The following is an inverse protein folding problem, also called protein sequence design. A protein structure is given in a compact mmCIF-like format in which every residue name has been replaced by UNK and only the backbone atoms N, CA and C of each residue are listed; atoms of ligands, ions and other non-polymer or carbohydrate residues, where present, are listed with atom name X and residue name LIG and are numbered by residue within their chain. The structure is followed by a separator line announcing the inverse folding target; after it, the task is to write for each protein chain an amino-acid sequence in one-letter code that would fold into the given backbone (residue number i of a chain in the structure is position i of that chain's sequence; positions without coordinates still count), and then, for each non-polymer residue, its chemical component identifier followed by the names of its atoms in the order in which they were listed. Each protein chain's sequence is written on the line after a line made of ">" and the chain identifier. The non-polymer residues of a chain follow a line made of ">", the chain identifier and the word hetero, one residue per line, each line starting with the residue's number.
data_IF_995369736955
#
_entry.id   IF_995369736955
#
_cell.length_a   1.000
_cell.length_b   1.000
_cell.length_c   1.000
_cell.angle_alpha   90.00
_cell.angle_beta   90.00
_cell.angle_gamma   90.00
#
_symmetry.space_group_name_H-M   'P 1'
#
loop_
_entity.id
_entity.type
_entity.pdbx_description
1 polymer ?
#
# COMPACT_ATOMS: atom_id res chain seq x y z
N UNK A 1 2.52 6.63 -7.70
CA UNK A 1 1.32 6.67 -6.38
C UNK A 1 0.58 5.26 -6.58
N UNK A 2 1.24 5.06 -4.56
CA UNK A 2 0.80 4.00 -3.97
C UNK A 2 -0.75 3.80 -3.19
N UNK A 3 -1.47 4.43 -3.78
CA UNK A 3 -2.63 4.50 -2.39
C UNK A 3 -3.99 3.84 -3.56
N UNK A 4 -3.30 3.99 -4.49
CA UNK A 4 -5.07 3.47 -5.52
C UNK A 4 -6.69 3.09 -5.22
N UNK A 5 -6.60 2.43 -3.98
CA UNK A 5 -7.61 0.96 -3.99
C UNK A 5 -8.93 1.48 -2.76
N UNK A 6 -8.11 1.70 -1.62
CA UNK A 6 -8.40 1.71 -0.58
C UNK A 6 -8.47 0.69 0.21
N UNK A 7 -9.21 1.09 1.43
CA UNK A 7 -9.48 -0.31 2.24
C UNK A 7 -9.90 -1.59 1.50
N UNK A 8 -9.66 -2.80 2.01
CA UNK A 8 -10.60 -3.77 1.37
C UNK A 8 -11.27 -4.43 2.35
N UNK A 9 -12.56 -4.65 2.82
CA UNK A 9 -12.75 -5.46 4.27
C UNK A 9 -13.39 -6.93 3.33
N UNK A 10 -13.39 -8.10 4.21
CA UNK A 10 -13.99 -9.27 3.86
C UNK A 10 -15.22 -9.16 2.94
N UNK A 11 -16.31 -8.72 3.85
CA UNK A 11 -17.57 -8.14 2.77
C UNK A 11 -17.48 -7.69 1.35
N UNK A 12 -16.38 -6.68 1.12
CA UNK A 12 -16.28 -6.41 0.43
C UNK A 12 -15.21 -6.97 -1.07
N UNK A 13 -14.38 -7.57 -0.03
CA UNK A 13 -13.85 -8.97 -1.30
C UNK A 13 -14.73 -9.28 -1.81
N UNK A 14 -15.64 -10.30 -1.21
CA UNK A 14 -16.66 -11.33 -1.34
C UNK A 14 -17.66 -10.60 -2.47
N UNK A 15 -17.78 -9.15 -3.09
CA UNK A 15 -18.18 -8.48 -3.79
C UNK A 15 -17.78 -8.50 -4.94
N UNK A 16 -16.33 -8.39 -4.77
CA UNK A 16 -15.23 -8.16 -6.20
C UNK A 16 -14.64 -6.68 -5.79
N UNK A 17 -15.41 -6.12 -4.63
CA UNK A 17 -15.18 -4.04 -5.07
C UNK A 17 -14.53 -3.79 -3.92
N UNK A 18 -13.34 -3.11 -4.08
CA UNK A 18 -13.00 -2.15 -2.76
C UNK A 18 -14.02 -1.61 -1.88
N UNK A 19 -13.80 -0.67 -0.03
CA UNK A 19 -14.21 -0.39 0.39
C UNK A 19 -14.75 1.16 -0.31
N UNK A 20 -13.79 1.51 -1.03
CA UNK A 20 -14.30 3.18 -1.72
C UNK A 20 -13.41 4.20 -1.49
N UNK A 21 -12.86 4.85 -2.29
CA UNK A 21 -11.77 6.25 -2.26
C UNK A 21 -12.58 7.11 -2.70
N UNK A 22 -12.59 8.44 -1.84
CA UNK A 22 -13.25 9.82 -2.62
C UNK A 22 -12.05 10.29 -4.00
N UNK A 23 -13.11 10.51 -4.81
CA UNK A 23 -12.00 10.78 -6.15
C UNK A 23 -12.60 11.81 -6.98
N UNK A 24 -12.39 12.72 -7.43
CA UNK A 24 -12.74 13.85 -8.44
C UNK A 24 -13.22 12.84 -9.84
N UNK A 25 -14.50 13.50 -10.01
CA UNK A 25 -15.05 12.54 -11.19
C UNK A 25 -14.96 13.32 -12.62
N UNK A 26 -14.36 14.31 -12.28
CA UNK A 26 -13.35 15.11 -13.15
C UNK A 26 -12.21 14.63 -14.02
N UNK A 27 -11.33 13.86 -12.86
CA UNK A 27 -10.00 13.19 -12.71
C UNK A 27 -10.11 11.67 -12.50
N UNK A 28 -11.06 10.92 -13.13
CA UNK A 28 -10.81 9.62 -12.74
C UNK A 28 -9.78 8.69 -13.30
N UNK A 29 -9.20 8.15 -12.55
CA UNK A 29 -8.20 6.77 -13.18
C UNK A 29 -8.90 6.15 -14.25
N UNK A 30 -8.08 5.35 -14.88
CA UNK A 30 -8.19 4.16 -16.25
C UNK A 30 -8.79 2.77 -15.31
N UNK A 31 -9.50 2.80 -14.59
CA UNK A 31 -9.55 1.88 -13.78
C UNK A 31 -11.23 1.75 -13.94
N UNK A 32 -11.37 -0.23 -13.12
CA UNK A 32 -12.58 0.02 -13.16
C UNK A 32 -13.72 -0.13 -12.17
N UNK A 33 -14.33 1.46 -11.89
CA UNK A 33 -14.95 2.08 -11.15
C UNK A 33 -16.26 2.00 -10.74
N UNK A 34 -16.93 1.42 -9.62
CA UNK A 34 -17.95 1.68 -9.05
C UNK A 34 -18.43 3.23 -8.28
N UNK A 35 -19.44 3.46 -8.98
CA UNK A 35 -19.50 5.00 -8.10
C UNK A 35 -20.25 4.48 -7.13
N UNK A 36 -20.52 5.02 -5.78
CA UNK A 36 -21.40 4.82 -4.58
C UNK A 36 -22.60 6.04 -5.02
N UNK A 37 -23.56 5.45 -4.39
CA UNK A 37 -25.00 6.79 -4.27
C UNK A 37 -24.94 7.90 -3.04
N UNK A 38 -24.76 9.01 -3.89
CA UNK A 38 -24.29 10.49 -3.59
C UNK A 38 -25.17 10.68 -1.93
N UNK A 39 -24.05 10.99 -0.96
CA UNK A 39 -25.38 11.32 0.21
C UNK A 39 -26.03 12.60 0.03
N UNK A 40 -26.80 13.05 0.58
CA UNK A 40 -27.51 14.27 0.18
C UNK A 40 -27.25 14.97 1.28
N UNK A 41 -26.31 15.17 1.92
CA UNK A 41 -25.40 15.48 2.94
C UNK A 41 -24.57 15.95 2.75
N UNK A 42 -23.55 15.93 2.00
CA UNK A 42 -22.45 15.63 1.16
C UNK A 42 -22.16 15.00 -0.72
N UNK A 43 -23.45 16.59 -1.17
CA UNK A 43 -23.18 16.47 -2.68
C UNK A 43 -21.99 15.97 -3.25
N UNK A 44 -20.69 17.31 -3.08
CA UNK A 44 -19.69 17.41 -3.27
C UNK A 44 -19.07 15.96 -3.38
N UNK A 45 -19.00 15.35 -2.13
CA UNK A 45 -18.24 13.86 -2.21
C UNK A 45 -18.75 12.61 -3.03
N UNK A 46 -17.34 12.64 -3.99
CA UNK A 46 -17.39 11.37 -4.94
C UNK A 46 -16.89 10.33 -4.65
N UNK A 47 -17.61 9.02 -3.76
CA UNK A 47 -16.84 8.14 -3.64
C UNK A 47 -17.14 7.00 -4.62
N UNK A 48 -15.90 6.35 -5.14
CA UNK A 48 -15.92 5.40 -6.18
C UNK A 48 -15.25 3.58 -5.48
N UNK A 49 -15.84 3.40 -5.52
CA UNK A 49 -14.93 1.63 -5.48
C UNK A 49 -14.14 1.01 -6.80
N UNK A 50 -12.78 0.33 -6.39
CA UNK A 50 -12.57 -0.63 -7.58
C UNK A 50 -13.09 -1.72 -7.47
N UNK A 51 -13.06 -2.22 -9.48
CA UNK A 51 -13.84 -3.19 -9.17
C UNK A 51 -12.61 -4.46 -9.33
N UNK A 52 -12.65 -5.80 -8.77
CA UNK A 52 -11.02 -6.70 -8.73
C UNK A 52 -11.63 -8.20 -8.82
N UNK A 53 -10.66 -8.77 -9.24
CA UNK A 53 -11.35 -10.12 -9.23
C UNK A 53 -11.59 -10.76 -7.35
N UNK A 54 -12.67 -10.89 -6.73
CA UNK A 54 -12.72 -11.53 -5.46
C UNK A 54 -11.45 -12.26 -5.08
N UNK A 55 -10.83 -13.31 -5.88
CA UNK A 55 -9.89 -14.12 -5.24
C UNK A 55 -8.74 -13.25 -5.12
N UNK A 56 -7.91 -12.12 -5.92
CA UNK A 56 -7.47 -11.10 -5.74
C UNK A 56 -7.45 -10.34 -3.87
N UNK A 57 -8.96 -10.13 -4.08
CA UNK A 57 -8.85 -9.13 -2.88
C UNK A 57 -9.90 -9.56 -1.64
N UNK A 58 -10.05 -11.27 -1.74
CA UNK A 58 -9.48 -12.07 -0.62
C UNK A 58 -8.12 -12.30 -0.21
N UNK A 59 -6.87 -12.25 -0.63
CA UNK A 59 -5.70 -12.23 -0.67
C UNK A 59 -4.99 -11.13 0.39
N UNK A 60 -6.22 -10.02 -0.43
CA UNK A 60 -5.58 -8.78 0.72
C UNK A 60 -6.45 -9.12 2.23
N UNK A 61 -7.49 -10.03 2.33
CA UNK A 61 -8.14 -10.26 3.66
C UNK A 61 -7.35 -11.16 4.62
N UNK A 62 -6.47 -12.14 4.32
CA UNK A 62 -5.65 -13.06 4.46
C UNK A 62 -4.27 -12.13 5.21
N UNK A 63 -3.76 -11.02 4.48
CA UNK A 63 -2.60 -10.41 4.45
C UNK A 63 -2.79 -9.96 5.91
N UNK A 64 -1.80 -10.10 6.63
CA UNK A 64 -1.91 -9.73 8.12
C UNK A 64 -1.99 -8.47 7.87
N UNK A 65 -2.71 -7.61 9.15
CA UNK A 65 -3.18 -6.37 9.14
C UNK A 65 -1.73 -5.97 9.87
N UNK A 66 -1.50 -4.92 9.38
CA UNK A 66 0.20 -4.02 10.07
C UNK A 66 -0.68 -2.82 10.91
N UNK A 67 -0.07 -2.92 12.22
CA UNK A 67 -0.26 -1.51 12.46
C UNK A 67 0.67 -0.55 11.89
N UNK A 68 -0.28 0.55 12.27
CA UNK A 68 0.37 2.30 11.06
C UNK A 68 -0.49 3.14 11.95
N UNK A 69 -0.34 4.06 12.10
CA UNK A 69 -0.71 5.39 12.67
C UNK A 69 -1.05 6.13 11.66
N UNK A 70 -1.03 5.90 10.25
CA UNK A 70 -1.99 7.10 9.11
C UNK A 70 -2.99 5.88 8.35
N UNK A 71 -3.29 4.79 9.00
CA UNK A 71 -3.77 3.79 8.36
C UNK A 71 -3.13 2.44 7.20
N UNK A 72 -4.08 1.58 7.14
CA UNK A 72 -3.32 0.60 6.65
C UNK A 72 -3.70 0.97 4.68
N UNK A 73 -2.60 0.83 3.92
CA UNK A 73 -2.37 1.24 2.64
C UNK A 73 -2.02 -0.34 1.87
N UNK A 74 -2.96 -0.34 0.75
CA UNK A 74 -2.84 -1.88 0.24
C UNK A 74 -2.24 -1.83 -0.84
N UNK A 75 -1.09 -2.07 -1.46
CA UNK A 75 -0.40 -1.79 -2.70
C UNK A 75 -0.70 -2.54 -4.01
N UNK A 76 -0.47 -2.16 -4.83
CA UNK A 76 -0.88 -2.76 -5.50
C UNK A 76 -0.08 -2.92 -7.35
N UNK A 77 0.45 -4.29 -7.96
CA UNK A 77 1.60 -4.41 -8.89
C UNK A 77 0.79 -5.31 -10.01
N UNK A 78 1.19 -4.86 -11.36
CA UNK A 78 0.63 -5.75 -12.68
C UNK A 78 -0.96 -6.12 -12.08
N UNK A 79 -1.66 -5.02 -12.13
CA UNK A 79 -3.23 -4.97 -11.60
C UNK A 79 -3.68 -6.28 -10.32
N UNK A 80 -2.81 -6.28 -9.59
CA UNK A 80 -3.08 -7.54 -8.59
C UNK A 80 -2.40 -6.97 -7.38
N UNK A 81 -3.24 -7.19 -6.16
CA UNK A 81 -2.77 -7.15 -4.59
C UNK A 81 -1.40 -7.62 -4.61
N UNK A 82 -0.26 -6.61 -4.12
CA UNK A 82 0.94 -6.95 -3.69
C UNK A 82 0.47 -8.30 -2.18
N UNK A 83 1.22 -8.40 -1.49
CA UNK A 83 1.61 -10.00 -0.89
C UNK A 83 2.26 -8.86 0.18
N UNK A 84 2.09 -8.79 1.28
CA UNK A 84 2.73 -7.75 2.78
C UNK A 84 3.77 -9.11 2.71
N UNK A 85 5.02 -8.36 3.05
CA UNK A 85 6.15 -9.44 3.07
C UNK A 85 6.75 -9.13 4.33
N UNK A 86 6.63 -8.41 5.13
CA UNK A 86 7.18 -7.99 6.21
C UNK A 86 7.64 -6.42 6.75
N UNK A 87 7.66 -5.66 7.86
CA UNK A 87 8.16 -4.71 8.60
C UNK A 87 9.51 -4.63 8.46
N UNK A 88 10.54 -3.31 8.02
CA UNK A 88 11.40 -3.20 7.72
C UNK A 88 12.14 -2.72 9.31
N UNK A 89 13.37 -3.08 9.59
CA UNK A 89 14.11 -2.33 10.73
C UNK A 89 15.63 -2.86 10.40
N UNK A 90 16.07 -2.24 11.29
CA UNK A 90 17.97 -2.06 10.94
C UNK A 90 18.53 -3.52 10.65
N UNK A 91 17.63 -4.39 11.69
CA UNK A 91 18.19 -5.65 11.40
C UNK A 91 17.88 -6.79 10.67
N UNK A 92 16.52 -6.44 9.69
CA UNK A 92 15.81 -7.25 8.45
C UNK A 92 16.70 -6.78 7.67
N UNK A 93 17.39 -5.38 7.11
CA UNK A 93 17.84 -4.93 6.15
C UNK A 93 19.41 -5.44 6.45
N UNK A 94 20.13 -5.39 7.34
CA UNK A 94 21.27 -5.86 7.39
C UNK A 94 21.39 -7.09 7.05
N UNK A 95 20.54 -8.64 7.05
CA UNK A 95 20.53 -9.53 6.46
C UNK A 95 20.20 -9.33 5.14
N UNK A 96 19.99 -8.54 4.54
CA UNK A 96 19.88 -8.29 2.68
C UNK A 96 20.94 -7.41 2.60
N UNK A 97 21.57 -6.91 3.00
CA UNK A 97 23.12 -5.74 2.59
C UNK A 97 23.91 -6.86 2.08
N UNK A 98 24.50 -7.52 2.34
CA UNK A 98 25.60 -8.47 2.35
C UNK A 98 25.04 -9.44 0.65
N UNK A 99 23.85 -9.97 0.82
CA UNK A 99 23.61 -10.77 -0.48
C UNK A 99 23.01 -9.54 -2.06
N UNK A 100 22.92 -8.22 -1.60
CA UNK A 100 22.38 -7.52 -2.60
C UNK A 100 23.95 -6.46 -2.73
N UNK A 101 24.71 -6.63 -1.62
CA UNK A 101 26.02 -5.79 -2.32
C UNK A 101 26.32 -4.76 -1.71
N UNK A 102 25.18 -3.84 -1.25
CA UNK A 102 24.61 -2.52 -1.27
C UNK A 102 24.73 -2.24 0.76
N UNK A 103 24.47 -0.96 0.73
CA UNK A 103 24.57 -0.81 2.95
C UNK A 103 22.84 -1.14 2.86
N UNK A 104 22.52 -1.28 4.35
CA UNK A 104 21.09 -1.15 4.65
C UNK A 104 20.77 0.20 4.64
N UNK A 105 21.30 1.48 4.13
CA UNK A 105 20.75 2.90 3.77
C UNK A 105 20.25 2.90 2.64
N UNK A 106 21.32 2.45 1.53
CA UNK A 106 20.53 2.35 0.13
C UNK A 106 19.96 1.52 -0.17
N UNK A 107 19.09 0.34 0.69
CA UNK A 107 18.70 -0.17 0.42
C UNK A 107 17.35 0.71 0.94
N UNK A 108 16.95 1.16 1.72
CA UNK A 108 16.40 2.06 2.49
C UNK A 108 15.92 2.84 1.41
N UNK A 109 16.75 3.45 1.13
CA UNK A 109 16.47 4.99 0.12
C UNK A 109 15.92 4.38 -1.38
N UNK A 110 16.28 3.10 -1.82
CA UNK A 110 16.19 2.72 -2.70
C UNK A 110 13.93 2.35 -2.91
N UNK A 111 14.02 1.31 -1.80
CA UNK A 111 12.55 1.40 -1.46
C UNK A 111 11.56 2.46 -0.88
N UNK A 112 12.25 3.54 -0.75
CA UNK A 112 11.68 4.94 -0.43
C UNK A 112 11.63 5.83 -1.22
N UNK A 113 12.21 5.89 -2.23
CA UNK A 113 12.50 6.37 -3.25
C UNK A 113 11.47 6.15 -4.40
N UNK A 114 10.73 4.90 -4.73
CA UNK A 114 9.49 4.40 -5.07
C UNK A 114 8.32 5.22 -4.51
N UNK A 115 8.60 5.79 -3.56
CA UNK A 115 7.22 6.73 -3.51
C UNK A 115 7.40 8.24 -4.05
N UNK A 116 8.08 8.45 -3.99
CA UNK A 116 8.33 10.00 -4.91
C UNK A 116 8.23 11.24 -3.61
N UNK A 117 8.80 10.50 -2.55
CA UNK A 117 8.98 10.99 -1.25
C UNK A 117 10.40 11.21 -0.90
N UNK A 118 11.31 12.27 -1.07
CA UNK A 118 12.76 12.83 -0.85
C UNK A 118 13.16 12.82 0.42
N UNK A 119 11.92 12.03 2.05
CA UNK A 119 12.16 11.76 3.39
C UNK A 119 13.36 11.58 3.37
N UNK A 120 14.60 12.25 3.78
CA UNK A 120 15.77 11.63 4.45
C UNK A 120 15.54 10.35 6.10
N UNK A 121 15.25 9.18 5.48
CA UNK A 121 14.64 8.54 6.50
C UNK A 121 16.24 7.36 6.49
N UNK A 122 16.36 7.78 7.91
CA UNK A 122 17.45 6.89 8.73
C UNK A 122 16.94 5.71 8.98
N UNK A 123 18.35 4.61 9.75
CA UNK A 123 17.98 3.07 10.31
C UNK A 123 17.54 3.59 11.53
N UNK A 124 17.77 4.93 12.37
CA UNK A 124 17.46 4.50 13.79
C UNK A 124 16.07 5.51 13.54
N UNK A 125 15.04 6.02 13.05
CA UNK A 125 14.24 6.59 12.79
C UNK A 125 13.54 5.58 12.39
N UNK A 126 13.84 4.09 11.75
CA UNK A 126 13.13 2.75 11.57
C UNK A 126 12.98 2.14 13.05
N UNK A 127 14.22 1.81 14.08
CA UNK A 127 14.53 1.53 15.21
C UNK A 127 13.72 2.10 15.80
N UNK A 128 13.80 3.34 16.06
CA UNK A 128 13.34 4.38 17.21
C UNK A 128 11.85 4.83 17.04
N UNK A 129 11.21 3.67 16.20
CA UNK A 129 9.60 3.76 15.80
C UNK A 129 9.01 4.96 14.84
N UNK A 130 10.02 6.18 15.16
CA UNK A 130 9.10 7.29 14.76
C UNK A 130 8.59 6.95 12.56
N UNK A 131 9.36 5.94 11.92
CA UNK A 131 8.76 5.67 10.92
C UNK A 131 9.12 4.48 10.68
N UNK A 132 7.79 3.94 10.23
CA UNK A 132 7.02 2.52 10.13
C UNK A 132 7.70 2.30 8.40
N UNK A 133 7.93 1.46 8.15
CA UNK A 133 8.12 1.02 6.60
C UNK A 133 7.92 -0.44 5.99
N UNK A 134 6.55 -0.52 5.53
CA UNK A 134 5.95 -1.93 5.20
C UNK A 134 6.42 -2.36 3.73
N UNK A 135 6.65 -3.39 3.90
CA UNK A 135 6.97 -4.06 2.19
C UNK A 135 6.25 -5.03 1.97
N UNK A 136 6.13 -4.99 0.84
CA UNK A 136 4.90 -5.44 0.04
C UNK A 136 5.79 -6.11 -1.55
N UNK A 137 5.04 -7.51 -1.92
CA UNK A 137 5.95 -8.71 -2.87
C UNK A 137 4.93 -8.42 -3.88
N UNK A 138 5.19 -8.34 -5.14
CA UNK A 138 4.13 -8.55 -6.24
C UNK A 138 4.33 -9.88 -6.65
N UNK A 139 3.00 -11.16 -6.89
CA UNK A 139 3.35 -12.29 -7.22
C UNK A 139 3.99 -12.54 -8.63
N UNK A 140 3.56 -11.87 -9.45
CA UNK A 140 3.38 -11.52 -10.75
C UNK A 140 4.80 -11.30 -11.35
N UNK A 141 5.58 -10.12 -10.79
CA UNK A 141 6.78 -9.97 -11.07
C UNK A 141 7.62 -10.00 -9.97
N UNK A 142 7.40 -10.13 -9.12
CA UNK A 142 7.98 -10.80 -8.01
C UNK A 142 8.95 -9.14 -7.21
N UNK A 143 8.35 -8.03 -7.73
CA UNK A 143 9.28 -6.80 -7.36
C UNK A 143 8.30 -6.22 -5.72
N UNK A 144 9.42 -5.64 -5.18
CA UNK A 144 9.17 -5.04 -3.88
C UNK A 144 8.28 -3.89 -3.76
N UNK A 145 7.47 -3.36 -3.59
CA UNK A 145 6.89 -2.03 -3.17
C UNK A 145 6.94 -1.73 -1.80
N UNK A 146 6.96 -0.60 -1.37
CA UNK A 146 6.90 0.02 0.22
C UNK A 146 5.78 0.79 0.61
N UNK A 147 5.30 0.92 1.60
CA UNK A 147 4.54 2.03 2.40
C UNK A 147 4.96 2.48 3.23
N UNK A 148 4.98 3.89 3.71
CA UNK A 148 6.00 4.33 4.54
C UNK A 148 4.99 4.76 5.17
N UNK A 149 5.02 5.14 6.93
CA UNK A 149 4.19 6.01 8.11
C UNK A 149 5.06 6.34 8.70
N UNK A 150 4.74 7.70 8.77
CA UNK A 150 5.76 8.09 10.22
C UNK A 150 4.31 8.85 11.45
N UNK A 151 5.19 8.95 12.30
CA UNK A 151 4.18 10.11 13.60
C UNK A 151 4.61 11.31 13.11
#
# INVERSE_FOLDING_TARGET
>A
MNTEYGMVRPEDARAGVTHGVPLDPKRLPDLPLVAHPIDPAFPDEHWYSIKCDPQDLEELTRTPKYHTWQGEQWLFCCGKPAVFAGTLNSRSLAKFAPRIGTSPQDILDGLVSQLGIRLPISLQDLDGGSVGVYVFRCRECQGLLSHVDCD
#
